data_IF_260846499982
#
_entry.id   IF_260846499982
#
_cell.length_a   1.000
_cell.length_b   1.000
_cell.length_c   1.000
_cell.angle_alpha   90.00
_cell.angle_beta   90.00
_cell.angle_gamma   90.00
#
_symmetry.space_group_name_H-M   'P 1'
#
loop_
_entity.id
_entity.type
_entity.pdbx_description
1 polymer ?
#
# COMPACT_ATOMS: atom_id res chain seq x y z
N UNK A 1 14.88 -2.93 1.21
CA UNK A 1 13.73 -3.72 0.40
C UNK A 1 12.37 -3.61 1.63
N UNK A 2 13.26 -3.47 3.07
CA UNK A 2 12.27 -3.63 4.23
C UNK A 2 10.99 -2.80 4.06
N UNK A 3 10.89 -1.71 3.86
CA UNK A 3 10.23 -0.24 3.95
C UNK A 3 9.31 -0.62 2.80
N UNK A 4 9.54 -0.91 1.52
CA UNK A 4 8.47 -1.62 0.36
C UNK A 4 7.65 -2.52 0.89
N UNK A 5 8.53 -3.49 1.65
CA UNK A 5 7.44 -4.65 2.47
C UNK A 5 5.81 -4.02 3.31
N UNK A 6 6.77 -3.16 4.02
CA UNK A 6 6.15 -2.53 5.31
C UNK A 6 5.14 -1.86 4.68
N UNK A 7 5.09 -1.06 3.73
CA UNK A 7 4.32 -0.08 3.23
C UNK A 7 3.29 -0.20 2.27
N UNK A 8 3.61 -1.07 2.13
CA UNK A 8 2.57 -2.37 0.94
C UNK A 8 1.94 -3.09 1.92
N UNK A 9 2.16 -3.88 3.21
CA UNK A 9 1.49 -4.50 3.93
C UNK A 9 0.32 -3.65 5.22
N UNK A 10 0.96 -2.18 4.66
CA UNK A 10 0.31 -1.06 5.55
C UNK A 10 -0.80 -0.73 4.69
N UNK A 11 -0.64 -0.29 3.53
CA UNK A 11 -1.62 -0.21 2.42
C UNK A 11 -2.56 -1.25 2.23
N UNK A 12 -2.09 -2.09 2.28
CA UNK A 12 -3.40 -3.54 2.08
C UNK A 12 -4.14 -3.61 3.03
N UNK A 13 -3.91 -3.23 4.79
CA UNK A 13 -4.47 -3.15 5.93
C UNK A 13 -5.57 -1.94 5.76
N UNK A 14 -4.96 -0.85 5.16
CA UNK A 14 -5.60 0.41 4.62
C UNK A 14 -7.00 0.24 4.00
N UNK A 15 -6.63 -0.76 2.48
CA UNK A 15 -7.57 -0.64 1.51
C UNK A 15 -8.80 -1.75 1.85
N UNK A 16 -8.12 -3.38 2.73
CA UNK A 16 -8.72 -4.26 2.63
C UNK A 16 -9.88 -4.35 3.92
N UNK A 17 -9.63 -3.34 4.87
CA UNK A 17 -10.50 -3.47 5.94
C UNK A 17 -11.54 -2.18 6.34
N UNK A 18 -11.53 -1.48 5.22
CA UNK A 18 -12.33 -0.03 4.48
C UNK A 18 -13.90 -0.63 4.53
N UNK A 19 -14.65 0.09 4.79
CA UNK A 19 -15.94 0.00 3.97
C UNK A 19 -16.16 0.24 2.33
N UNK A 20 -17.59 -0.59 1.90
CA UNK A 20 -17.41 -1.03 1.12
C UNK A 20 -16.58 -2.26 -0.26
N UNK A 21 -17.21 -2.54 -1.20
CA UNK A 21 -16.31 -3.40 -2.38
C UNK A 21 -14.56 -3.06 -2.26
N UNK A 22 -13.52 -3.93 -2.36
CA UNK A 22 -12.39 -3.87 -2.29
C UNK A 22 -12.17 -4.68 -3.45
N UNK A 23 -11.40 -3.17 -4.03
CA UNK A 23 -10.63 -3.29 -5.55
C UNK A 23 -9.61 -4.06 -5.16
N UNK A 24 -8.61 -5.28 -5.44
CA UNK A 24 -6.56 -5.10 -5.91
C UNK A 24 -6.83 -4.96 -7.21
N UNK A 25 -5.78 -3.86 -7.67
CA UNK A 25 -5.25 -3.93 -8.99
C UNK A 25 -4.03 -4.79 -8.87
N UNK A 26 -4.08 -5.18 -10.19
CA UNK A 26 -2.59 -6.31 -10.34
C UNK A 26 -1.65 -5.73 -10.06
N UNK A 27 -0.66 -6.30 -8.88
CA UNK A 27 0.52 -6.04 -8.36
C UNK A 27 0.79 -4.91 -7.32
N UNK A 28 -0.29 -5.07 -6.43
CA UNK A 28 -0.29 -4.51 -5.80
C UNK A 28 -0.73 -5.34 -4.75
N UNK A 29 -0.88 -6.61 -4.45
CA UNK A 29 -0.36 -7.87 -3.22
C UNK A 29 0.95 -8.38 -3.86
N UNK A 30 1.41 -7.80 -4.78
CA UNK A 30 3.56 -7.71 -4.78
C UNK A 30 3.75 -6.91 -4.27
N UNK A 31 3.23 -5.40 -4.07
CA UNK A 31 3.61 -4.21 -3.98
C UNK A 31 4.49 -4.01 -5.42
N UNK A 32 4.20 -4.08 -6.09
CA UNK A 32 4.94 -3.47 -7.34
C UNK A 32 5.24 -1.97 -7.25
N UNK A 33 6.10 -1.77 -8.18
CA UNK A 33 6.95 -0.16 -7.67
C UNK A 33 6.12 0.50 -8.96
N UNK A 34 6.27 1.98 -9.38
CA UNK A 34 6.15 2.60 -9.77
C UNK A 34 7.31 2.20 -11.63
N UNK A 35 7.15 3.08 -12.90
CA UNK A 35 8.59 2.60 -13.30
C UNK A 35 10.07 3.36 -12.45
N UNK A 36 10.74 3.01 -13.52
CA UNK A 36 12.47 3.34 -12.67
C UNK A 36 12.67 4.54 -12.70
N UNK A 37 13.39 4.84 -11.86
CA UNK A 37 13.74 6.29 -12.10
C UNK A 37 14.87 6.38 -13.27
N UNK A 38 15.68 6.09 -14.15
CA UNK A 38 16.43 5.47 -15.25
C UNK A 38 15.27 6.01 -16.39
N UNK A 39 14.35 5.90 -16.11
CA UNK A 39 12.82 5.93 -17.44
C UNK A 39 13.06 7.48 -18.00
N UNK A 40 13.38 7.58 -19.26
CA UNK A 40 13.07 8.99 -19.86
C UNK A 40 11.86 9.09 -20.89
N UNK A 41 11.50 10.13 -21.56
CA UNK A 41 10.47 10.38 -22.22
C UNK A 41 9.92 9.17 -22.98
N UNK A 42 11.39 8.10 -24.04
CA UNK A 42 11.05 7.71 -24.98
C UNK A 42 10.45 6.08 -24.60
N UNK A 43 10.20 5.94 -23.17
CA UNK A 43 9.75 4.82 -22.40
C UNK A 43 8.59 4.95 -22.31
N UNK A 44 7.94 6.18 -22.00
CA UNK A 44 6.79 5.98 -21.58
C UNK A 44 5.67 6.34 -23.34
N UNK A 45 4.26 5.54 -22.72
CA UNK A 45 3.30 5.38 -24.00
C UNK A 45 2.10 5.70 -23.73
N UNK A 46 2.01 6.75 -22.32
CA UNK A 46 0.66 7.22 -22.71
C UNK A 46 0.70 8.61 -23.06
N UNK A 47 -0.37 8.98 -24.17
CA UNK A 47 -0.31 9.58 -24.91
C UNK A 47 -0.29 10.85 -24.34
N UNK A 48 -1.27 11.34 -22.87
CA UNK A 48 -1.34 12.78 -22.34
C UNK A 48 0.08 12.82 -21.35
N UNK A 49 0.80 11.86 -21.02
CA UNK A 49 2.45 12.20 -21.22
C UNK A 49 3.34 12.35 -21.72
N UNK A 50 3.01 11.83 -22.96
CA UNK A 50 3.90 12.40 -24.04
C UNK A 50 3.26 13.82 -24.83
N UNK A 51 2.06 14.20 -24.69
CA UNK A 51 1.76 15.46 -25.22
C UNK A 51 1.91 16.61 -24.39
N UNK A 52 1.99 16.45 -23.46
CA UNK A 52 2.63 17.58 -21.93
C UNK A 52 3.97 17.76 -22.33
N UNK A 53 4.63 16.51 -22.80
CA UNK A 53 6.02 16.94 -22.72
C UNK A 53 6.47 17.17 -24.21
N UNK A 54 5.25 17.23 -25.06
CA UNK A 54 6.13 17.59 -26.37
C UNK A 54 5.24 19.40 -26.24
N UNK A 55 4.10 19.56 -25.70
CA UNK A 55 4.21 21.14 -25.23
C UNK A 55 4.84 21.91 -24.29
N UNK A 56 5.55 21.26 -23.41
CA UNK A 56 6.37 21.40 -22.62
C UNK A 56 7.63 22.27 -23.16
N UNK A 57 8.16 20.73 -24.09
CA UNK A 57 9.55 21.36 -25.11
C UNK A 57 9.39 22.26 -25.96
N UNK A 58 8.26 22.62 -26.26
CA UNK A 58 7.99 23.25 -27.68
C UNK A 58 7.95 25.09 -26.57
N UNK A 59 7.16 24.74 -25.88
CA UNK A 59 7.32 26.34 -24.81
C UNK A 59 8.40 26.90 -24.09
N UNK A 60 9.43 25.62 -24.19
CA UNK A 60 10.14 26.09 -22.83
C UNK A 60 11.48 25.15 -23.19
N UNK A 61 12.06 25.06 -24.75
CA UNK A 61 13.38 24.58 -24.82
C UNK A 61 14.79 24.43 -24.40
N UNK A 62 14.75 25.29 -23.57
CA UNK A 62 16.22 25.75 -22.73
C UNK A 62 16.01 25.63 -21.68
N UNK A 63 14.85 25.03 -21.10
CA UNK A 63 14.12 25.07 -19.34
C UNK A 63 14.47 23.94 -19.06
N UNK A 64 15.75 23.80 -18.51
CA UNK A 64 16.19 21.74 -18.51
C UNK A 64 15.79 21.34 -16.86
N UNK A 65 15.61 22.77 -16.09
CA UNK A 65 14.85 22.47 -14.78
C UNK A 65 13.26 22.49 -14.90
N UNK A 66 12.71 22.60 -15.18
CA UNK A 66 11.55 22.10 -15.67
C UNK A 66 10.81 20.59 -16.58
N UNK A 67 11.53 20.89 -17.55
CA UNK A 67 11.75 19.49 -18.06
C UNK A 67 11.98 18.32 -17.16
N UNK A 68 12.89 18.61 -16.27
CA UNK A 68 13.48 17.30 -15.30
C UNK A 68 12.32 17.29 -14.04
N UNK A 69 11.86 18.25 -13.58
CA UNK A 69 10.50 18.33 -12.94
C UNK A 69 9.57 18.00 -13.97
N UNK A 70 8.84 17.55 -14.89
CA UNK A 70 8.21 17.29 -15.37
C UNK A 70 8.11 15.69 -15.23
N UNK A 71 9.46 15.39 -16.06
CA UNK A 71 10.08 13.94 -16.21
C UNK A 71 9.64 13.27 -14.74
N UNK A 72 10.28 13.80 -13.38
CA UNK A 72 9.63 13.45 -12.05
C UNK A 72 8.52 13.19 -11.94
N UNK A 73 7.13 13.88 -12.33
CA UNK A 73 6.03 13.55 -11.76
C UNK A 73 5.41 12.76 -12.77
N UNK A 74 5.88 12.76 -14.16
CA UNK A 74 5.55 11.46 -15.13
C UNK A 74 5.82 10.25 -14.05
N UNK A 75 6.78 10.30 -13.88
CA UNK A 75 7.13 8.57 -12.68
C UNK A 75 6.31 8.41 -11.48
N UNK A 76 5.92 9.52 -11.25
CA UNK A 76 4.79 9.40 -10.27
C UNK A 76 3.94 9.22 -10.36
N UNK A 77 3.11 10.48 -11.57
CA UNK A 77 1.91 10.10 -12.45
C UNK A 77 1.03 9.39 -13.46
N UNK A 78 2.05 9.14 -14.02
CA UNK A 78 1.47 8.68 -15.34
C UNK A 78 0.94 7.63 -15.24
N UNK A 79 -0.15 7.39 -16.39
CA UNK A 79 -1.05 5.84 -16.16
C UNK A 79 0.27 4.91 -16.63
N UNK A 80 0.89 4.88 -17.27
CA UNK A 80 2.18 4.32 -17.32
C UNK A 80 2.60 3.04 -16.24
N UNK A 81 2.63 4.56 -14.78
CA UNK A 81 2.59 3.63 -13.76
C UNK A 81 1.76 1.79 -13.20
N UNK A 82 0.93 2.37 -13.99
CA UNK A 82 -0.54 1.03 -13.64
C UNK A 82 0.10 0.25 -14.99
N UNK A 83 0.38 0.25 -16.04
CA UNK A 83 0.31 -0.66 -17.09
C UNK A 83 1.37 -1.43 -17.28
N UNK A 84 2.21 -1.16 -16.55
CA UNK A 84 3.77 -1.92 -16.29
C UNK A 84 3.93 -3.40 -15.99
N UNK A 85 4.02 -4.38 -17.26
CA UNK A 85 3.80 -5.92 -16.83
C UNK A 85 3.95 -6.39 -15.31
N UNK A 86 3.51 -7.47 -15.30
CA UNK A 86 3.13 -7.74 -14.28
C UNK A 86 4.11 -8.93 -14.01
N UNK A 87 4.92 -9.47 -13.21
CA UNK A 87 6.50 -9.73 -12.35
C UNK A 87 5.76 -11.07 -11.96
N UNK A 88 5.95 -12.13 -13.08
CA UNK A 88 5.06 -13.48 -12.29
C UNK A 88 6.20 -13.94 -11.70
N UNK A 89 7.93 -14.02 -12.32
CA UNK A 89 9.50 -14.82 -12.21
C UNK A 89 10.29 -14.06 -12.52
N UNK A 90 11.46 -14.37 -12.19
CA UNK A 90 12.84 -14.23 -12.73
C UNK A 90 13.15 -14.08 -14.23
N UNK A 91 11.83 -15.15 -14.90
CA UNK A 91 12.54 -15.37 -16.58
C UNK A 91 12.07 -14.04 -17.02
N UNK A 92 12.68 -14.11 -18.76
CA UNK A 92 12.89 -12.45 -19.15
C UNK A 92 11.42 -12.46 -19.38
N UNK A 93 11.62 -11.33 -19.34
CA UNK A 93 10.19 -9.94 -19.35
C UNK A 93 9.60 -10.33 -18.17
N UNK A 94 9.89 -10.92 -17.06
CA UNK A 94 9.54 -11.23 -15.95
C UNK A 94 8.59 -12.15 -16.16
N UNK A 95 8.44 -13.40 -17.04
CA UNK A 95 8.07 -14.45 -17.28
C UNK A 95 6.55 -13.55 -18.20
N UNK A 96 6.39 -12.57 -17.89
CA UNK A 96 4.82 -11.71 -18.72
C UNK A 96 4.58 -12.34 -20.06
N UNK A 97 5.86 -12.73 -21.17
CA UNK A 97 5.68 -12.60 -22.62
C UNK A 97 6.88 -13.18 -22.89
N UNK A 98 6.68 -14.18 -24.06
CA UNK A 98 7.56 -14.83 -24.85
C UNK A 98 8.23 -14.24 -25.84
N UNK A 99 7.30 -13.00 -26.22
CA UNK A 99 7.90 -12.26 -27.18
C UNK A 99 9.24 -11.56 -27.19
N UNK A 100 9.66 -10.75 -28.34
CA UNK A 100 10.86 -9.96 -28.28
C UNK A 100 10.88 -8.97 -27.12
N UNK A 101 10.09 -7.99 -26.75
CA UNK A 101 9.54 -7.54 -26.25
C UNK A 101 8.32 -7.41 -25.36
N UNK A 102 8.02 -6.33 -24.18
CA UNK A 102 6.60 -5.80 -24.08
C UNK A 102 6.38 -4.58 -24.65
N UNK A 103 5.17 -4.33 -24.61
CA UNK A 103 4.70 -3.01 -25.15
C UNK A 103 5.47 -2.10 -24.07
N UNK A 104 4.78 -2.49 -23.24
CA UNK A 104 5.75 -1.42 -22.07
C UNK A 104 7.04 -2.00 -20.92
N UNK A 105 7.93 -1.18 -21.17
CA UNK A 105 8.87 -2.31 -20.55
C UNK A 105 8.51 -2.78 -19.07
N UNK A 106 8.96 -3.56 -18.31
CA UNK A 106 9.64 -4.31 -16.97
C UNK A 106 9.96 -3.99 -16.39
N UNK A 107 9.68 -3.01 -14.67
CA UNK A 107 10.77 -2.80 -13.96
C UNK A 107 11.62 -3.87 -13.83
N UNK A 108 12.44 -3.48 -13.94
CA UNK A 108 14.01 -4.31 -13.69
C UNK A 108 14.56 -4.89 -11.93
N UNK A 109 13.38 -4.81 -11.36
CA UNK A 109 13.39 -5.47 -9.51
C UNK A 109 12.95 -7.25 -10.03
N UNK A 110 12.26 -7.40 -11.28
CA UNK A 110 11.79 -8.36 -11.26
C UNK A 110 12.35 -9.86 -11.13
N UNK A 111 13.62 -9.74 -10.85
CA UNK A 111 14.52 -10.36 -10.99
C UNK A 111 14.85 -11.21 -9.37
N UNK A 112 14.06 -10.28 -8.82
CA UNK A 112 14.48 -10.03 -7.56
C UNK A 112 12.60 -10.56 -6.83
N UNK A 113 12.35 -9.52 -7.14
CA UNK A 113 10.78 -9.23 -6.37
C UNK A 113 9.52 -9.54 -7.73
N UNK A 114 9.33 -10.71 -7.58
CA UNK A 114 8.09 -11.41 -8.41
C UNK A 114 6.72 -12.08 -7.49
N UNK A 115 6.22 -12.65 -8.29
CA UNK A 115 4.78 -13.46 -7.71
C UNK A 115 5.63 -14.88 -7.26
N UNK A 116 6.60 -15.34 -8.13
CA UNK A 116 6.81 -16.73 -7.74
C UNK A 116 7.48 -16.71 -6.54
N UNK A 117 8.78 -15.72 -6.58
CA UNK A 117 9.54 -15.39 -5.22
C UNK A 117 8.85 -15.14 -4.33
N UNK A 118 7.57 -14.29 -4.05
CA UNK A 118 6.45 -13.82 -2.98
C UNK A 118 5.53 -15.02 -2.61
N UNK A 119 5.49 -16.15 -3.39
CA UNK A 119 4.81 -17.32 -2.91
C UNK A 119 5.45 -17.98 -2.53
N UNK A 120 6.41 -18.50 -2.51
CA UNK A 120 7.50 -18.89 -1.94
C UNK A 120 7.77 -18.71 -0.31
N UNK A 121 7.95 -17.05 0.28
CA UNK A 121 7.93 -16.78 1.25
C UNK A 121 6.50 -16.03 2.07
N UNK A 122 7.17 -17.09 3.49
CA UNK A 122 5.30 -16.88 4.00
C UNK A 122 5.15 -15.55 4.67
N UNK A 123 6.23 -14.68 4.68
CA UNK A 123 6.27 -13.32 5.06
C UNK A 123 6.09 -12.08 3.96
N UNK A 124 5.49 -12.48 2.82
CA UNK A 124 5.86 -11.72 2.17
C UNK A 124 4.38 -11.01 1.43
N UNK A 125 4.35 -10.17 1.01
CA UNK A 125 2.64 -9.23 0.99
C UNK A 125 2.15 -9.76 -0.02
N UNK A 126 2.29 -10.70 -0.67
CA UNK A 126 1.28 -11.41 -1.40
C UNK A 126 0.61 -12.35 -0.39
N UNK A 127 1.78 -13.29 0.94
CA UNK A 127 0.88 -14.18 2.28
C UNK A 127 0.45 -13.00 2.78
N UNK A 128 0.63 -11.80 2.76
CA UNK A 128 -0.14 -11.11 4.03
C UNK A 128 -1.37 -10.59 3.40
N UNK A 129 -1.53 -9.92 2.20
CA UNK A 129 -2.68 -9.79 1.57
C UNK A 129 -3.53 -11.21 1.39
N UNK A 130 -3.26 -12.66 1.51
CA UNK A 130 -4.42 -13.49 1.14
C UNK A 130 -4.80 -13.64 2.58
N UNK A 131 -4.00 -13.68 3.92
CA UNK A 131 -4.58 -13.64 5.41
C UNK A 131 -5.49 -12.23 5.42
N UNK A 132 -4.94 -10.91 4.81
CA UNK A 132 -5.82 -10.08 5.26
C UNK A 132 -7.69 -10.51 4.97
N UNK A 133 -7.67 -10.71 3.30
CA UNK A 133 -8.59 -11.14 2.49
C UNK A 133 -9.09 -12.26 3.68
N UNK A 134 -8.69 -13.34 4.48
CA UNK A 134 -9.27 -14.10 4.91
C UNK A 134 -9.87 -13.79 6.21
N UNK A 135 -9.27 -12.99 6.65
CA UNK A 135 -9.57 -12.04 8.22
C UNK A 135 -11.21 -11.62 7.60
N UNK A 136 -11.26 -10.54 6.64
CA UNK A 136 -12.14 -10.17 5.97
C UNK A 136 -13.40 -10.90 5.84
N UNK A 137 -13.54 -11.83 5.36
CA UNK A 137 -13.75 -12.96 4.65
C UNK A 137 -14.45 -13.85 5.99
N UNK A 138 -13.85 -14.33 7.32
CA UNK A 138 -14.10 -14.62 8.41
C UNK A 138 -15.04 -13.79 9.43
N UNK A 139 -14.67 -12.58 9.14
CA UNK A 139 -15.30 -11.36 10.06
C UNK A 139 -15.95 -10.34 8.75
N UNK A 140 -17.27 -11.02 8.12
CA UNK A 140 -17.78 -10.14 7.02
C UNK A 140 -18.63 -9.38 7.78
N UNK A 141 -19.28 -9.21 8.87
CA UNK A 141 -20.27 -9.00 9.55
C UNK A 141 -19.66 -7.40 10.22
N UNK A 142 -18.29 -7.56 10.17
CA UNK A 142 -18.06 -6.10 10.68
C UNK A 142 -17.46 -5.68 9.72
N UNK A 143 -16.57 -6.42 8.47
CA UNK A 143 -15.73 -5.71 8.14
C UNK A 143 -16.14 -5.28 6.65
N UNK A 144 -17.25 -6.30 6.10
CA UNK A 144 -18.37 -6.32 4.90
C UNK A 144 -19.46 -5.00 5.25
N UNK A 145 -20.31 -5.42 6.46
CA UNK A 145 -21.10 -4.96 6.54
C UNK A 145 -21.45 -4.03 7.77
N UNK A 146 -21.11 -4.32 8.75
CA UNK A 146 -20.30 -3.43 9.85
C UNK A 146 -20.70 -1.93 9.52
N UNK A 147 -20.92 -0.78 10.18
CA UNK A 147 -20.65 0.59 10.52
C UNK A 147 -19.09 1.02 9.84
N UNK A 148 -19.24 2.39 9.95
CA UNK A 148 -17.57 2.91 9.44
C UNK A 148 -17.17 3.73 10.27
N UNK A 149 -16.37 4.46 11.33
CA UNK A 149 -16.71 5.19 12.06
C UNK A 149 -14.65 5.77 12.11
N UNK A 150 -14.12 7.21 11.41
CA UNK A 150 -12.99 7.65 11.69
C UNK A 150 -12.85 8.08 13.19
N UNK A 151 -11.50 7.43 13.51
CA UNK A 151 -11.05 7.75 14.77
C UNK A 151 -9.72 8.90 14.48
N UNK A 152 -10.18 9.92 15.35
CA UNK A 152 -8.92 10.97 15.07
C UNK A 152 -8.41 11.84 14.50
N UNK A 153 -9.60 11.86 13.13
CA UNK A 153 -9.25 12.39 11.82
C UNK A 153 -8.76 13.42 11.21
N UNK A 154 -8.26 14.30 12.69
CA UNK A 154 -6.87 15.42 11.92
C UNK A 154 -6.00 14.97 12.42
N UNK A 155 -5.89 13.80 12.37
CA UNK A 155 -3.97 13.30 12.64
C UNK A 155 -3.41 13.19 11.11
N UNK A 156 -2.63 14.13 11.35
CA UNK A 156 -1.68 13.66 10.05
C UNK A 156 -1.16 12.77 9.05
N UNK A 157 -0.78 11.98 10.22
CA UNK A 157 0.20 10.55 10.10
C UNK A 157 -0.22 9.70 10.38
N UNK A 158 -0.92 9.32 10.74
CA UNK A 158 -1.99 8.04 11.19
C UNK A 158 -3.74 8.00 10.88
N UNK A 159 -3.75 7.02 10.27
CA UNK A 159 -5.09 6.64 10.07
C UNK A 159 -5.77 5.70 10.42
N UNK A 160 -6.73 6.42 11.43
CA UNK A 160 -6.98 4.95 12.23
C UNK A 160 -8.60 5.27 11.87
N UNK A 161 -9.66 3.77 12.11
CA UNK A 161 -11.09 3.71 12.34
C UNK A 161 -11.37 2.60 13.05
N UNK A 162 -12.95 2.75 13.02
CA UNK A 162 -13.35 1.64 13.87
C UNK A 162 -14.70 0.55 12.42
N UNK A 163 -14.71 -0.07 12.77
CA UNK A 163 -15.67 -0.85 12.31
C UNK A 163 -16.63 -1.73 13.38
N UNK A 164 -17.89 -1.61 13.53
CA UNK A 164 -18.26 -2.07 14.01
C UNK A 164 -19.63 -3.35 13.46
N UNK A 165 -20.64 -4.24 14.12
CA UNK A 165 -21.69 -4.52 13.60
C UNK A 165 -22.16 -5.15 15.00
N UNK A 166 -23.62 -4.50 15.28
CA UNK A 166 -24.55 -4.76 16.44
C UNK A 166 -24.64 -6.57 16.77
N UNK A 167 -23.73 -6.49 18.09
CA UNK A 167 -23.66 -8.06 18.22
C UNK A 167 -22.41 -8.93 17.45
N UNK A 168 -21.89 -8.55 16.77
CA UNK A 168 -20.35 -9.38 15.76
C UNK A 168 -18.84 -8.84 17.02
N UNK A 169 -19.80 -7.82 17.23
CA UNK A 169 -18.03 -7.07 17.60
C UNK A 169 -17.74 -6.00 16.97
N UNK A 170 -16.48 -5.73 17.70
CA UNK A 170 -16.11 -3.87 16.42
C UNK A 170 -14.43 -4.74 16.74
N UNK A 171 -13.87 -3.46 15.51
CA UNK A 171 -12.46 -3.54 15.46
C UNK A 171 -12.22 -2.24 15.11
N UNK A 172 -10.59 -2.25 15.95
CA UNK A 172 -10.38 -0.82 15.87
C UNK A 172 -8.69 -0.92 14.49
N UNK A 173 -8.81 -0.30 13.53
CA UNK A 173 -7.67 -0.25 12.65
C UNK A 173 -6.82 0.93 12.47
N UNK A 174 -5.57 0.87 13.09
CA UNK A 174 -4.91 1.98 13.06
C UNK A 174 -3.36 1.75 12.18
N UNK A 175 -2.89 2.88 11.16
CA UNK A 175 -2.19 2.76 10.20
C UNK A 175 -1.35 3.56 10.61
N UNK A 176 0.12 3.69 10.43
CA UNK A 176 0.85 4.56 10.10
C UNK A 176 1.55 5.24 8.76
N UNK A 177 1.18 6.18 8.33
CA UNK A 177 2.01 6.53 6.69
C UNK A 177 3.03 7.13 7.18
N UNK A 178 4.13 6.78 8.32
CA UNK A 178 5.37 7.57 7.69
C UNK A 178 6.44 6.54 7.51
N UNK A 179 7.65 7.00 7.21
CA UNK A 179 8.67 6.11 7.75
C UNK A 179 9.43 6.13 8.38
N UNK A 180 8.95 6.82 9.66
CA UNK A 180 9.35 6.84 10.53
C UNK A 180 8.45 6.37 12.22
N UNK A 181 9.19 6.13 13.32
CA UNK A 181 8.20 5.99 14.29
C UNK A 181 7.65 7.25 14.48
N UNK A 182 6.08 7.02 15.04
CA UNK A 182 4.71 7.64 15.57
C UNK A 182 4.29 7.35 16.52
N UNK A 183 4.27 8.79 17.68
CA UNK A 183 3.38 8.24 19.00
C UNK A 183 2.35 8.87 18.73
N UNK A 184 1.20 7.54 18.79
CA UNK A 184 -0.07 8.46 18.32
C UNK A 184 -0.81 8.19 20.05
N UNK A 185 -1.32 9.52 20.38
CA UNK A 185 -2.34 9.55 21.78
C UNK A 185 -4.01 8.94 21.10
N UNK A 186 -4.15 7.89 22.19
CA UNK A 186 -4.79 7.35 22.41
C UNK A 186 -6.58 7.73 22.45
N UNK A 187 -7.06 7.99 21.83
CA UNK A 187 -8.57 9.02 21.97
C UNK A 187 -9.21 8.62 22.76
N UNK A 188 -10.14 9.06 24.03
CA UNK A 188 -10.81 7.90 24.39
C UNK A 188 -11.83 7.29 24.10
N UNK A 189 -12.85 7.29 22.67
CA UNK A 189 -13.22 6.23 22.34
C UNK A 189 -13.27 5.14 22.30
N UNK A 190 -11.45 4.85 22.07
CA UNK A 190 -11.08 3.76 21.06
C UNK A 190 -10.14 3.28 22.29
N UNK A 191 -9.74 3.88 23.57
CA UNK A 191 -9.17 2.96 24.59
C UNK A 191 -8.98 1.82 25.44
N UNK A 192 -10.20 1.43 24.99
CA UNK A 192 -10.53 -0.19 25.72
C UNK A 192 -10.11 -1.14 24.48
N UNK A 193 -10.01 -0.57 23.08
CA UNK A 193 -9.52 -1.33 22.08
C UNK A 193 -8.11 -1.90 22.11
N UNK A 194 -7.16 -0.53 22.72
CA UNK A 194 -6.03 -1.02 22.66
C UNK A 194 -5.45 -2.09 24.16
N UNK A 195 -6.65 -1.12 24.86
CA UNK A 195 -5.96 -1.96 26.67
C UNK A 195 -6.22 -3.12 26.72
N UNK A 196 -7.83 -3.60 26.30
CA UNK A 196 -7.93 -4.98 26.97
C UNK A 196 -8.63 -5.47 25.41
N UNK A 197 -8.50 -5.14 24.16
CA UNK A 197 -8.60 -5.45 23.31
C UNK A 197 -7.74 -6.35 22.66
N UNK A 198 -7.85 -7.70 22.25
CA UNK A 198 -7.32 -8.71 21.29
C UNK A 198 -6.70 -8.06 19.83
N UNK A 199 -5.08 -7.93 19.60
CA UNK A 199 -4.62 -7.86 18.79
C UNK A 199 -4.76 -9.03 17.36
N UNK A 200 -5.82 -8.94 16.68
CA UNK A 200 -6.00 -9.90 15.94
C UNK A 200 -5.36 -9.83 14.45
N UNK A 201 -4.68 -8.67 14.11
CA UNK A 201 -3.76 -8.53 12.41
C UNK A 201 -2.80 -7.41 12.89
N UNK A 202 -1.63 -7.32 11.92
CA UNK A 202 -0.72 -6.59 11.67
C UNK A 202 0.37 -7.01 11.08
N UNK A 203 0.96 -5.87 10.23
CA UNK A 203 2.66 -5.72 9.48
C UNK A 203 3.83 -6.31 10.22
N UNK A 204 3.16 -6.19 11.71
CA UNK A 204 4.66 -6.58 12.28
C UNK A 204 4.39 -8.10 13.41
N UNK A 205 5.25 -8.58 13.33
CA UNK A 205 4.88 -9.63 14.47
C UNK A 205 4.50 -9.80 15.75
N UNK A 206 5.25 -8.85 16.55
CA UNK A 206 4.66 -7.45 17.63
C UNK A 206 3.60 -6.94 18.18
N UNK A 207 3.32 -6.68 18.75
CA UNK A 207 2.53 -5.52 19.12
C UNK A 207 3.21 -4.57 19.03
N UNK A 208 2.86 -3.02 18.52
CA UNK A 208 3.24 -1.74 18.73
C UNK A 208 3.24 -1.46 20.93
N UNK A 209 4.18 -0.83 20.90
CA UNK A 209 4.03 -0.34 22.28
C UNK A 209 3.26 0.59 22.44
N UNK A 210 2.53 0.27 24.09
CA UNK A 210 1.93 1.07 24.41
C UNK A 210 2.50 2.08 25.34
N UNK A 211 2.60 3.20 25.37
CA UNK A 211 3.38 4.17 26.67
C UNK A 211 2.46 4.91 27.65
N UNK A 212 2.63 4.46 29.23
CA UNK A 212 1.80 4.91 30.26
C UNK A 212 0.24 4.89 29.95
N UNK A 213 -0.30 3.79 28.64
CA UNK A 213 -1.84 3.47 28.86
C UNK A 213 -2.42 4.77 28.47
N UNK A 214 -1.56 5.38 27.46
CA UNK A 214 -2.02 7.15 26.92
C UNK A 214 -1.83 6.95 25.20
N UNK A 215 -0.72 6.56 24.94
CA UNK A 215 -0.11 6.49 23.64
C UNK A 215 0.62 5.14 22.90
N UNK A 216 0.15 5.02 21.61
CA UNK A 216 0.79 3.97 20.84
C UNK A 216 1.66 4.30 20.13
N UNK A 217 3.07 3.66 20.38
CA UNK A 217 4.32 4.05 19.39
C UNK A 217 4.16 3.14 18.30
N UNK A 218 3.93 3.55 17.00
CA UNK A 218 3.75 2.67 16.03
C UNK A 218 5.08 3.14 15.17
N UNK A 219 5.52 1.95 14.56
CA UNK A 219 6.68 2.02 14.10
C UNK A 219 6.20 2.49 12.51
N UNK A 220 7.64 2.46 11.72
CA UNK A 220 7.79 2.85 10.30
C UNK A 220 5.97 1.79 9.52
N UNK A 221 5.46 2.64 8.61
CA UNK A 221 4.62 1.87 7.83
C UNK A 221 3.88 0.75 8.63
N UNK A 222 3.68 0.96 10.20
CA UNK A 222 3.21 -0.27 10.97
C UNK A 222 0.98 -0.03 10.76
N UNK A 223 1.04 -1.28 10.82
CA UNK A 223 -0.72 -1.23 10.27
C UNK A 223 -1.32 -2.03 11.75
N UNK A 224 -1.99 -1.51 12.63
CA UNK A 224 -2.28 -2.75 13.09
C UNK A 224 -3.66 -3.35 13.33
N UNK A 225 -4.39 -3.91 14.01
CA UNK A 225 -6.21 -4.32 13.73
C UNK A 225 -6.45 -5.18 15.52
N UNK A 226 -7.22 -4.11 16.22
CA UNK A 226 -7.50 -4.87 17.16
C UNK A 226 -8.93 -5.17 17.48
N UNK A 227 -9.34 -5.98 18.18
CA UNK A 227 -10.51 -6.64 18.26
C UNK A 227 -11.30 -6.66 19.36
N UNK A 228 -12.51 -6.18 19.71
CA UNK A 228 -13.26 -6.42 20.98
C UNK A 228 -14.71 -7.29 20.65
N UNK A 229 -14.93 -7.84 21.26
CA UNK A 229 -16.68 -8.52 21.36
C UNK A 229 -17.33 -7.95 21.78
#
# INVERSE_FOLDING_TARGET
MLFRSLSGKMLATFLALQSGTVFVYQGQELAMRNVPAEWTIDDFRDIETLNHWRELIAAYPEDKERQAEAMQEYKVKSRDNARTPMQWNKEAHAGFTTGEKPWINVHGDYETWNAEAQVSQPDSVYHYWARLLQLRRDRKDVFVYGDFNLVAPEHENVFAYMRASKGEGSALVVTNFRAETVSWTIPEEVRLFVKDGERIFGSYEAAPTVSGGEAVELRPFEAVVYWIT
#
